data_IF_590949518752
#
_entry.id   IF_590949518752
#
_cell.length_a   1.000
_cell.length_b   1.000
_cell.length_c   1.000
_cell.angle_alpha   90.00
_cell.angle_beta   90.00
_cell.angle_gamma   90.00
#
_symmetry.space_group_name_H-M   'P 1'
#
loop_
_entity.id
_entity.type
_entity.pdbx_description
1 polymer ?
#
# COMPACT_ATOMS: atom_id res chain seq x y z
N UNK A 1 8.46 10.97 1.97
CA UNK A 1 8.27 12.43 1.31
C UNK A 1 9.38 12.50 0.07
N UNK A 2 10.56 12.03 0.58
CA UNK A 2 11.71 12.28 -0.61
C UNK A 2 11.77 11.28 -1.65
N UNK A 3 11.07 9.53 -1.22
CA UNK A 3 10.64 8.96 -2.71
C UNK A 3 10.39 9.40 -4.08
N UNK A 4 8.92 9.79 -3.67
CA UNK A 4 8.25 10.18 -5.32
C UNK A 4 9.21 11.10 -6.14
N UNK A 5 9.95 12.55 -5.27
CA UNK A 5 10.82 12.99 -5.92
C UNK A 5 11.82 12.51 -6.49
N UNK A 6 12.36 11.17 -5.78
CA UNK A 6 13.47 10.81 -6.42
C UNK A 6 13.34 9.73 -8.21
N UNK A 7 11.81 9.66 -7.26
CA UNK A 7 11.09 9.02 -8.68
C UNK A 7 10.79 9.06 -10.11
N UNK A 8 10.62 10.33 -9.59
CA UNK A 8 10.46 11.63 -10.70
C UNK A 8 11.67 12.26 -11.29
N UNK A 9 12.73 12.33 -10.44
CA UNK A 9 14.09 12.53 -10.77
C UNK A 9 15.07 11.51 -11.91
N UNK A 10 14.52 9.97 -11.51
CA UNK A 10 14.84 8.85 -12.09
C UNK A 10 14.18 9.00 -13.64
N UNK A 11 12.74 8.92 -13.50
CA UNK A 11 12.34 8.89 -14.70
C UNK A 11 12.53 9.86 -15.87
N UNK A 12 12.94 11.30 -15.34
CA UNK A 12 13.18 12.12 -16.00
C UNK A 12 14.37 11.81 -17.03
N UNK A 13 15.46 11.22 -16.49
CA UNK A 13 16.67 10.62 -16.94
C UNK A 13 16.42 9.74 -18.01
N UNK A 14 15.59 8.55 -18.33
CA UNK A 14 15.34 7.87 -18.69
C UNK A 14 14.46 8.32 -19.96
N UNK A 15 13.48 9.09 -20.06
CA UNK A 15 12.85 9.61 -20.60
C UNK A 15 11.79 10.99 -20.98
N UNK A 16 11.77 11.66 -21.24
CA UNK A 16 10.87 13.30 -21.73
C UNK A 16 9.43 12.29 -20.51
N UNK A 17 9.38 13.11 -19.53
CA UNK A 17 8.09 13.38 -18.86
C UNK A 17 7.65 14.60 -18.65
N UNK A 18 5.78 14.35 -19.08
CA UNK A 18 4.49 15.41 -19.20
C UNK A 18 4.46 16.08 -17.76
N UNK A 19 4.03 16.85 -17.56
CA UNK A 19 3.55 17.83 -16.04
C UNK A 19 2.45 16.42 -15.72
N UNK A 20 1.92 16.12 -16.44
CA UNK A 20 0.75 15.00 -15.93
C UNK A 20 1.48 13.85 -15.23
N UNK A 21 2.49 13.32 -16.20
CA UNK A 21 3.13 11.96 -15.67
C UNK A 21 3.95 12.78 -14.58
N UNK A 22 4.50 13.70 -14.38
CA UNK A 22 5.43 14.08 -13.33
C UNK A 22 4.27 14.22 -12.09
N UNK A 23 3.04 14.95 -12.47
CA UNK A 23 1.96 14.46 -11.21
C UNK A 23 1.90 13.25 -10.60
N UNK A 24 1.25 12.35 -11.20
CA UNK A 24 1.39 10.85 -11.11
C UNK A 24 2.18 10.25 -10.67
N UNK A 25 3.30 10.97 -10.95
CA UNK A 25 4.74 10.03 -10.16
C UNK A 25 4.78 10.82 -8.97
N UNK A 26 4.27 11.95 -8.43
CA UNK A 26 4.97 12.78 -7.08
C UNK A 26 3.93 12.57 -6.14
N UNK A 27 2.44 12.25 -6.71
CA UNK A 27 1.48 11.89 -5.68
C UNK A 27 0.96 10.47 -5.78
N UNK A 28 1.58 10.01 -6.03
CA UNK A 28 1.41 8.53 -6.20
C UNK A 28 1.27 7.30 -5.09
N UNK A 29 1.20 8.25 -3.49
CA UNK A 29 1.15 7.52 -2.44
C UNK A 29 0.45 8.62 -1.90
N UNK A 30 -0.79 9.18 -2.27
CA UNK A 30 -1.81 10.20 -1.80
C UNK A 30 -2.34 9.46 -0.44
N UNK A 31 -2.49 10.00 0.70
CA UNK A 31 -2.69 9.31 1.52
C UNK A 31 -1.48 8.93 2.63
N UNK A 32 -0.62 8.68 2.30
CA UNK A 32 0.80 8.10 2.56
C UNK A 32 1.46 9.32 2.90
N UNK A 33 1.17 10.41 2.18
CA UNK A 33 1.64 11.60 1.76
C UNK A 33 0.96 12.71 1.83
N UNK A 34 1.15 13.99 2.08
CA UNK A 34 0.11 15.08 2.29
C UNK A 34 -0.26 16.14 1.13
N UNK A 35 0.32 15.35 -0.57
CA UNK A 35 0.49 16.49 -1.74
C UNK A 35 -1.07 15.55 -2.73
N UNK A 36 -1.70 16.73 -2.55
CA UNK A 36 -2.88 16.05 -3.37
C UNK A 36 -3.16 16.42 -4.56
N UNK A 37 -3.14 14.76 -5.17
CA UNK A 37 -3.15 14.64 -6.65
C UNK A 37 -3.81 15.87 -7.67
N UNK A 38 -3.76 16.61 -8.48
CA UNK A 38 -4.15 17.61 -9.61
C UNK A 38 -4.86 16.68 -10.71
N UNK A 39 -4.66 15.67 -11.55
CA UNK A 39 -5.10 15.25 -12.53
C UNK A 39 -6.05 13.51 -11.82
N UNK A 40 -7.09 13.14 -12.70
CA UNK A 40 -7.65 12.07 -12.28
C UNK A 40 -6.89 10.50 -12.60
N UNK A 41 -5.95 10.88 -13.38
CA UNK A 41 -5.27 9.44 -13.57
C UNK A 41 -4.18 9.41 -12.40
N UNK A 42 -3.74 10.58 -11.98
CA UNK A 42 -2.67 10.52 -10.58
C UNK A 42 -3.66 9.88 -9.41
N UNK A 43 -5.02 10.30 -9.16
CA UNK A 43 -6.20 9.53 -8.51
C UNK A 43 -5.95 7.98 -8.20
N UNK A 44 -5.84 7.88 -9.42
CA UNK A 44 -6.72 6.38 -10.05
C UNK A 44 -5.29 5.52 -9.79
N UNK A 45 -3.65 6.06 -9.90
CA UNK A 45 -2.54 5.36 -9.71
C UNK A 45 -2.02 5.27 -8.63
N UNK A 46 -2.62 6.34 -7.67
CA UNK A 46 -2.49 6.38 -5.83
C UNK A 46 -3.08 5.44 -5.39
N UNK A 47 -4.79 5.33 -5.88
CA UNK A 47 -5.99 4.20 -4.80
C UNK A 47 -5.56 2.84 -5.24
N UNK A 48 -4.98 2.72 -6.36
CA UNK A 48 -4.65 1.09 -7.00
C UNK A 48 -3.24 0.48 -6.09
N UNK A 49 -2.27 1.62 -5.85
CA UNK A 49 -0.97 1.88 -5.27
C UNK A 49 -1.21 1.35 -3.58
N UNK A 50 -2.03 2.08 -3.01
CA UNK A 50 -2.63 1.96 -1.19
C UNK A 50 -3.48 0.97 -1.63
N UNK A 51 -4.05 0.67 -2.47
CA UNK A 51 -4.74 -0.41 -2.27
C UNK A 51 -4.24 -1.80 -2.40
N UNK A 52 -3.53 -1.86 -3.14
CA UNK A 52 -2.01 -3.32 -3.03
C UNK A 52 -1.52 -3.13 -2.13
N UNK A 53 -1.41 -2.27 -1.61
CA UNK A 53 -0.16 -1.98 -0.32
C UNK A 53 -1.23 -2.40 1.10
N UNK A 54 -2.03 -2.34 1.21
CA UNK A 54 -3.55 -2.75 2.13
C UNK A 54 -3.72 -4.06 2.13
N UNK A 55 -3.77 -4.74 1.04
CA UNK A 55 -3.94 -6.19 0.82
C UNK A 55 -3.14 -6.56 1.01
N UNK A 56 -1.89 -6.60 0.43
CA UNK A 56 -0.36 -7.16 0.79
C UNK A 56 -0.25 -7.06 2.42
N UNK A 57 -0.44 -6.05 3.45
CA UNK A 57 -0.16 -5.69 4.72
C UNK A 57 -1.11 -6.66 5.47
N UNK A 58 -2.44 -6.21 5.09
CA UNK A 58 -3.72 -6.93 6.22
C UNK A 58 -3.73 -8.01 5.94
N UNK A 59 -4.01 -8.59 4.74
CA UNK A 59 -4.77 -10.37 4.52
C UNK A 59 -3.81 -11.66 5.34
N UNK A 60 -2.28 -11.12 5.20
CA UNK A 60 -1.31 -12.44 5.73
C UNK A 60 -1.59 -11.97 7.14
N UNK A 61 -1.71 -10.77 7.57
CA UNK A 61 -1.66 -10.91 8.71
C UNK A 61 -2.75 -11.16 9.25
N UNK A 62 -3.97 -11.29 8.89
CA UNK A 62 -5.68 -11.38 9.31
C UNK A 62 -5.54 -12.93 9.36
N UNK A 63 -4.72 -13.82 8.43
CA UNK A 63 -4.84 -15.32 8.34
C UNK A 63 -4.08 -15.70 9.42
N UNK A 64 -2.41 -14.90 9.75
CA UNK A 64 -1.69 -15.43 10.72
C UNK A 64 -2.56 -15.19 12.27
N UNK A 65 -3.45 -14.02 12.07
CA UNK A 65 -4.34 -13.76 13.28
C UNK A 65 -5.51 -14.76 14.07
N UNK A 66 -6.14 -14.99 12.95
CA UNK A 66 -7.02 -16.26 12.75
C UNK A 66 -6.41 -17.38 12.97
N UNK A 67 -5.35 -17.80 12.59
CA UNK A 67 -4.72 -19.57 12.80
C UNK A 67 -4.60 -19.64 14.57
N UNK A 68 -3.70 -18.05 14.73
CA UNK A 68 -2.80 -17.90 15.70
C UNK A 68 -4.22 -18.26 17.11
N UNK A 69 -5.23 -17.61 16.83
CA UNK A 69 -6.47 -17.88 17.64
C UNK A 69 -7.34 -19.47 17.70
N UNK A 70 -7.30 -19.68 16.60
CA UNK A 70 -7.99 -20.94 16.33
C UNK A 70 -7.14 -21.72 17.18
N UNK A 71 -6.15 -21.73 17.19
CA UNK A 71 -4.89 -22.87 17.64
C UNK A 71 -4.85 -22.82 19.22
N UNK A 72 -4.68 -21.43 19.94
CA UNK A 72 -4.96 -21.09 20.91
C UNK A 72 -6.15 -21.73 21.50
N UNK A 73 -7.57 -21.36 21.04
CA UNK A 73 -8.64 -22.12 21.35
C UNK A 73 -9.07 -23.50 21.70
N UNK A 74 -8.69 -24.10 20.23
CA UNK A 74 -8.25 -25.57 20.47
C UNK A 74 -7.74 -26.26 21.63
N UNK A 75 -6.35 -26.01 22.02
CA UNK A 75 -6.04 -26.35 23.21
C UNK A 75 -6.36 -25.76 24.68
N UNK A 76 -7.33 -24.87 24.45
CA UNK A 76 -8.08 -24.15 26.02
C UNK A 76 -8.97 -25.18 25.48
N UNK A 77 -9.37 -25.69 24.44
CA UNK A 77 -11.19 -27.04 24.43
C UNK A 77 -10.35 -28.43 24.68
N UNK A 78 -9.44 -28.65 24.49
CA UNK A 78 -8.50 -30.02 25.08
C UNK A 78 -8.53 -29.95 26.34
N UNK A 79 -7.99 -29.20 26.72
CA UNK A 79 -7.85 -28.97 28.15
C UNK A 79 -8.82 -29.11 29.08
N UNK A 80 -10.14 -28.84 28.53
CA UNK A 80 -11.11 -28.91 29.70
C UNK A 80 -11.89 -30.11 28.94
N UNK A 81 -11.64 -31.12 28.41
CA UNK A 81 -12.56 -31.92 27.88
C UNK A 81 -11.01 -33.68 28.12
N UNK A 82 -9.78 -33.51 28.58
CA UNK A 82 -9.38 -34.37 28.88
C UNK A 82 -8.98 -34.19 30.73
#
# INVERSE_FOLDING_TARGET
YVHPRIALQNARKITHISDKEADIIVKHMFGATIALPKYRESWIVSIVDDFAAVNEYLIPKAYLTYFKWHTKWLKKVSEVFA
#
